data_IF_783349307674
#
_entry.id   IF_783349307674
#
_cell.length_a   1.000
_cell.length_b   1.000
_cell.length_c   1.000
_cell.angle_alpha   90.00
_cell.angle_beta   90.00
_cell.angle_gamma   90.00
#
_symmetry.space_group_name_H-M   'P 1'
#
loop_
_entity.id
_entity.type
_entity.pdbx_description
1 polymer ?
#
# COMPACT_ATOMS: atom_id res chain seq x y z
N UNK A 1 -5.70 43.64 22.11
CA UNK A 1 -5.22 42.00 22.12
C UNK A 1 -4.44 41.77 20.86
N UNK A 2 -3.37 41.86 20.74
CA UNK A 2 -2.42 41.41 19.73
C UNK A 2 -1.86 39.70 19.58
N UNK A 3 -2.92 39.31 18.17
CA UNK A 3 -2.81 37.85 17.81
C UNK A 3 -0.92 37.57 17.75
N UNK A 4 -0.75 37.27 18.11
CA UNK A 4 0.91 36.60 18.02
C UNK A 4 1.08 35.50 16.96
N UNK A 5 0.99 35.82 15.61
CA UNK A 5 1.33 34.68 14.57
C UNK A 5 2.22 33.77 15.17
N UNK A 6 2.54 32.70 15.40
CA UNK A 6 3.02 31.65 15.61
C UNK A 6 4.07 31.05 14.17
N UNK A 7 4.83 31.30 13.86
CA UNK A 7 5.09 31.27 12.47
C UNK A 7 6.17 29.54 12.93
N UNK A 8 5.30 28.96 12.98
CA UNK A 8 5.27 27.40 13.35
C UNK A 8 6.90 27.19 12.29
N UNK A 9 7.66 26.82 12.88
CA UNK A 9 9.27 26.63 12.32
C UNK A 9 8.94 25.34 11.22
N UNK A 10 9.32 25.78 9.50
CA UNK A 10 9.30 24.97 9.11
C UNK A 10 9.81 24.22 8.60
N UNK A 11 9.66 22.85 9.31
CA UNK A 11 10.92 22.07 9.17
C UNK A 11 11.44 21.97 7.45
N UNK A 12 12.56 21.47 7.48
CA UNK A 12 13.48 21.82 6.42
C UNK A 12 12.73 21.05 5.01
N UNK A 13 12.15 21.65 4.24
CA UNK A 13 11.86 20.22 3.26
C UNK A 13 12.66 19.75 2.24
N UNK A 14 12.76 18.24 2.95
CA UNK A 14 13.27 17.21 2.60
C UNK A 14 12.98 17.05 0.66
N UNK A 15 13.60 17.94 -0.15
CA UNK A 15 13.32 17.92 -1.09
C UNK A 15 14.15 16.20 -1.87
N UNK A 16 13.19 15.14 -1.73
CA UNK A 16 13.03 14.09 -1.77
C UNK A 16 12.92 14.09 -3.72
N UNK A 17 13.50 14.74 -4.18
CA UNK A 17 13.43 15.03 -5.89
C UNK A 17 14.72 14.30 -6.53
N UNK A 18 15.61 13.72 -5.91
CA UNK A 18 16.36 13.23 -6.57
C UNK A 18 17.29 11.79 -6.21
N UNK A 19 16.52 10.75 -6.05
CA UNK A 19 16.89 9.67 -5.90
C UNK A 19 17.34 8.82 -7.35
N UNK A 20 18.42 9.67 -8.54
CA UNK A 20 19.16 9.76 -8.68
C UNK A 20 20.55 10.17 -8.25
N UNK A 21 21.18 8.94 -8.05
CA UNK A 21 22.69 9.74 -7.69
C UNK A 21 23.11 10.39 -8.49
N UNK A 22 23.65 12.06 -8.15
CA UNK A 22 24.38 13.28 -8.22
C UNK A 22 24.77 13.67 -7.25
N UNK A 23 25.46 13.01 -6.43
CA UNK A 23 26.68 13.48 -5.42
C UNK A 23 27.67 13.76 -6.75
N UNK A 24 27.97 15.19 -7.47
CA UNK A 24 28.79 15.51 -7.89
C UNK A 24 28.56 17.31 -8.31
N UNK A 25 29.53 17.99 -6.91
CA UNK A 25 29.66 19.79 -7.55
C UNK A 25 28.99 20.32 -6.70
N UNK A 26 29.70 20.17 -5.33
CA UNK A 26 30.23 21.13 -4.41
C UNK A 26 31.48 21.57 -5.47
N UNK A 27 31.18 23.04 -5.91
CA UNK A 27 31.80 23.58 -6.30
C UNK A 27 33.02 24.57 -5.52
N UNK A 28 34.33 23.80 -5.05
CA UNK A 28 35.27 24.39 -4.11
C UNK A 28 35.46 25.51 -4.63
N UNK A 29 35.07 26.53 -3.45
CA UNK A 29 35.84 28.02 -3.46
C UNK A 29 36.95 27.54 -3.28
N UNK A 30 37.75 28.51 -3.93
CA UNK A 30 39.42 28.06 -3.96
C UNK A 30 39.86 29.46 -2.47
N UNK A 31 39.61 29.00 -1.69
CA UNK A 31 40.01 29.15 0.03
C UNK A 31 41.16 27.95 0.40
N UNK A 32 42.24 28.45 0.42
CA UNK A 32 43.43 27.79 1.09
C UNK A 32 42.88 27.47 2.45
N UNK A 33 43.13 25.95 2.70
CA UNK A 33 42.93 25.87 4.29
C UNK A 33 44.40 24.50 4.29
N UNK A 34 44.61 24.40 5.36
CA UNK A 34 46.07 23.53 5.19
C UNK A 34 45.33 21.95 5.56
N UNK A 35 46.01 21.13 5.21
CA UNK A 35 46.42 19.48 5.39
C UNK A 35 45.86 18.84 6.85
N UNK A 36 44.21 18.37 6.79
CA UNK A 36 44.46 17.55 7.69
C UNK A 36 44.31 16.49 7.28
N UNK A 37 45.63 15.50 8.30
CA UNK A 37 45.77 14.31 8.41
C UNK A 37 44.68 12.98 8.46
N UNK A 38 43.35 13.48 8.97
CA UNK A 38 42.70 12.55 9.14
C UNK A 38 41.40 12.88 7.53
N UNK A 39 41.54 12.61 6.98
CA UNK A 39 40.75 12.27 5.40
C UNK A 39 39.89 10.71 5.71
N UNK A 40 38.85 11.07 6.55
CA UNK A 40 38.35 9.81 6.77
C UNK A 40 38.40 9.29 4.77
N UNK A 41 38.80 8.53 4.90
CA UNK A 41 38.33 8.09 3.26
C UNK A 41 36.87 7.51 3.42
N UNK A 42 36.26 8.19 2.08
CA UNK A 42 34.78 8.19 1.59
C UNK A 42 34.56 6.64 1.21
N UNK A 43 34.60 5.85 1.65
CA UNK A 43 34.92 4.66 0.74
C UNK A 43 33.81 5.21 -0.31
N UNK A 44 33.81 5.44 -1.63
CA UNK A 44 33.07 4.79 -2.70
C UNK A 44 31.69 4.45 -2.57
N UNK A 45 30.24 4.79 -2.07
CA UNK A 45 29.17 3.98 -1.73
C UNK A 45 29.57 2.42 -3.23
N UNK A 46 29.61 1.36 -2.55
CA UNK A 46 29.91 0.49 -3.41
C UNK A 46 28.59 0.47 -4.42
N UNK A 47 29.30 1.22 -5.76
CA UNK A 47 27.74 0.70 -6.65
C UNK A 47 27.03 -0.09 -6.28
N UNK A 48 25.95 0.02 -6.01
CA UNK A 48 24.92 -1.31 -5.52
C UNK A 48 24.16 -1.71 -6.76
N UNK A 49 24.84 -2.51 -7.51
CA UNK A 49 24.30 -3.08 -8.89
C UNK A 49 22.68 -3.52 -8.62
N UNK A 50 22.57 -2.82 -8.53
CA UNK A 50 20.75 -3.32 -8.54
C UNK A 50 20.21 -4.82 -9.32
N UNK A 51 20.27 -6.04 -9.60
CA UNK A 51 20.44 -7.10 -10.18
C UNK A 51 18.66 -6.83 -10.98
N UNK A 52 17.97 -5.92 -10.75
CA UNK A 52 16.85 -5.80 -11.26
C UNK A 52 16.82 -4.27 -11.71
N UNK A 53 15.85 -4.39 -12.98
CA UNK A 53 15.36 -2.65 -13.14
C UNK A 53 14.50 -2.39 -12.46
N UNK A 54 14.54 -0.96 -11.90
CA UNK A 54 13.61 -0.30 -10.94
C UNK A 54 12.02 -0.32 -11.71
N UNK A 55 12.13 -0.17 -13.06
CA UNK A 55 10.76 0.16 -13.59
C UNK A 55 11.17 -0.75 -15.10
N UNK A 56 9.59 -1.67 -15.16
CA UNK A 56 9.71 -2.11 -16.57
C UNK A 56 8.65 -1.16 -17.61
N UNK A 57 8.94 -0.71 -18.25
CA UNK A 57 8.09 -0.34 -19.38
C UNK A 57 7.74 -0.93 -20.47
N UNK A 58 6.36 -1.25 -21.11
CA UNK A 58 6.21 -2.18 -21.98
C UNK A 58 4.92 -1.40 -22.71
N UNK A 59 5.71 -0.98 -24.05
CA UNK A 59 4.76 -0.58 -25.06
C UNK A 59 4.04 -1.50 -26.03
N UNK A 60 2.64 -1.31 -25.93
CA UNK A 60 1.60 -2.05 -26.70
C UNK A 60 0.37 -1.21 -27.76
N UNK A 61 0.11 -2.07 -28.89
CA UNK A 61 -0.66 -0.92 -29.93
C UNK A 61 -1.86 -1.71 -29.74
N UNK A 62 -3.05 -1.36 -29.48
CA UNK A 62 -4.28 -2.69 -29.24
C UNK A 62 -4.28 -2.59 -30.76
N UNK A 63 -5.14 -3.30 -31.11
CA UNK A 63 -5.37 -4.46 -32.48
C UNK A 63 -6.31 -3.04 -33.55
N UNK A 64 -6.78 -2.36 -32.49
CA UNK A 64 -8.13 -0.83 -33.34
C UNK A 64 -7.60 0.17 -32.90
N UNK A 65 -6.78 0.74 -32.85
CA UNK A 65 -6.23 1.84 -32.27
C UNK A 65 -5.18 2.13 -32.92
N UNK A 66 -4.75 3.23 -33.53
CA UNK A 66 -3.15 3.83 -33.87
C UNK A 66 -2.79 4.75 -32.71
N UNK A 67 -2.65 5.14 -31.56
CA UNK A 67 -2.28 5.46 -30.24
C UNK A 67 -1.60 4.40 -29.95
N UNK A 68 -0.56 4.67 -29.46
CA UNK A 68 0.31 3.79 -28.57
C UNK A 68 0.23 3.98 -27.23
N UNK A 69 0.27 2.98 -26.60
CA UNK A 69 0.18 3.25 -24.74
C UNK A 69 1.34 2.77 -24.43
N UNK A 70 2.23 3.74 -23.68
CA UNK A 70 3.12 2.82 -22.46
C UNK A 70 2.83 2.35 -21.19
N UNK A 71 2.60 1.56 -20.56
CA UNK A 71 2.92 0.73 -19.63
C UNK A 71 3.91 1.11 -18.30
N UNK A 72 4.14 1.90 -18.23
CA UNK A 72 4.95 1.66 -16.70
C UNK A 72 4.95 1.28 -14.99
N UNK A 73 5.34 0.35 -14.85
CA UNK A 73 5.26 -0.58 -13.81
C UNK A 73 6.25 -0.36 -13.14
N UNK A 74 6.47 -0.25 -11.32
CA UNK A 74 7.35 -0.15 -10.53
C UNK A 74 7.86 -1.63 -10.09
N UNK A 75 9.06 -2.41 -10.62
CA UNK A 75 8.94 -3.89 -10.60
C UNK A 75 9.33 -4.38 -9.02
N UNK A 76 10.00 -3.95 -8.13
CA UNK A 76 10.53 -3.87 -7.25
C UNK A 76 9.02 -3.95 -6.35
N UNK A 77 8.29 -2.60 -6.19
CA UNK A 77 7.06 -2.59 -5.84
C UNK A 77 5.69 -3.70 -5.92
N UNK A 78 5.92 -3.83 -7.01
CA UNK A 78 5.07 -5.12 -7.82
C UNK A 78 5.46 -6.29 -7.30
N UNK A 79 6.79 -7.13 -7.19
CA UNK A 79 7.40 -7.89 -6.25
C UNK A 79 6.94 -8.32 -4.88
N UNK A 80 7.12 -7.16 -4.51
CA UNK A 80 6.82 -7.11 -2.72
C UNK A 80 5.32 -7.37 -2.45
N UNK A 81 4.63 -6.50 -3.52
CA UNK A 81 2.56 -6.53 -3.24
C UNK A 81 2.25 -7.73 -3.85
N UNK A 82 2.82 -8.50 -5.19
CA UNK A 82 2.49 -9.89 -5.47
C UNK A 82 3.22 -10.69 -4.68
N UNK A 83 4.08 -10.49 -3.86
CA UNK A 83 4.47 -12.03 -2.64
C UNK A 83 3.42 -11.74 -1.49
N UNK A 84 2.83 -10.43 -1.19
CA UNK A 84 1.74 -10.98 0.04
C UNK A 84 0.39 -11.21 -0.49
N UNK A 85 0.15 -10.69 -1.86
CA UNK A 85 -1.19 -10.87 -2.63
C UNK A 85 -0.57 -13.11 -2.92
N UNK A 86 0.11 -13.15 -3.13
CA UNK A 86 0.02 -14.49 -3.38
C UNK A 86 0.16 -15.57 -2.12
N UNK A 87 0.57 -15.45 -1.61
CA UNK A 87 1.17 -15.88 -0.10
C UNK A 87 -0.37 -15.75 0.44
N UNK A 88 -1.07 -14.84 0.98
CA UNK A 88 -2.39 -14.83 1.25
C UNK A 88 -3.32 -15.59 0.12
N UNK A 89 -3.25 -15.36 -1.09
CA UNK A 89 -3.91 -16.51 -1.89
C UNK A 89 -3.61 -18.51 -1.43
N UNK A 90 -2.25 -18.51 -0.91
CA UNK A 90 -1.67 -19.75 -0.85
C UNK A 90 -2.74 -20.12 0.51
N UNK A 91 -2.38 -19.44 1.67
CA UNK A 91 -2.79 -19.47 3.23
C UNK A 91 -4.62 -19.98 2.67
N UNK A 92 -5.13 -18.93 1.81
CA UNK A 92 -6.91 -19.28 1.42
C UNK A 92 -7.04 -20.85 0.48
N UNK A 93 -6.21 -20.95 -0.23
CA UNK A 93 -6.14 -22.41 -1.16
C UNK A 93 -5.60 -23.57 -0.18
N UNK A 94 -4.82 -23.21 0.78
CA UNK A 94 -4.43 -24.51 1.57
C UNK A 94 -5.60 -24.59 2.61
N UNK A 95 -5.75 -23.45 3.33
CA UNK A 95 -7.42 -23.74 4.39
C UNK A 95 -8.25 -24.36 3.40
N UNK A 96 -8.88 -24.13 2.00
CA UNK A 96 -9.73 -24.48 1.18
C UNK A 96 -9.74 -26.02 0.73
N UNK A 97 -8.70 -26.11 0.59
CA UNK A 97 -7.82 -27.69 0.17
C UNK A 97 -8.07 -28.71 1.95
N UNK A 98 -7.57 -28.51 2.90
CA UNK A 98 -7.58 -29.19 4.05
C UNK A 98 -9.24 -29.04 4.61
N UNK A 99 -10.28 -28.54 4.02
CA UNK A 99 -11.33 -28.97 4.30
C UNK A 99 -11.95 -29.88 3.13
N UNK A 100 -11.37 -29.35 2.27
CA UNK A 100 -12.01 -30.59 0.72
C UNK A 100 -11.54 -32.10 1.05
N UNK A 101 -10.44 -31.97 1.62
CA UNK A 101 -9.78 -33.44 2.05
C UNK A 101 -10.75 -34.23 3.38
N UNK A 102 -11.37 -33.81 4.03
CA UNK A 102 -11.73 -34.03 5.16
C UNK A 102 -13.49 -34.48 4.68
N UNK A 103 -13.85 -33.77 4.16
CA UNK A 103 -15.49 -34.27 4.00
C UNK A 103 -16.22 -35.03 2.58
N UNK A 104 -16.77 -35.76 2.71
CA UNK A 104 -17.10 -36.90 1.26
C UNK A 104 -17.75 -36.03 0.94
N UNK A 105 -17.74 -36.68 -0.36
CA UNK A 105 -17.58 -35.84 -1.08
C UNK A 105 -19.78 -35.67 -1.49
N UNK A 106 -20.19 -36.64 -0.87
CA UNK A 106 -21.81 -36.98 -1.30
C UNK A 106 -22.37 -35.80 -0.05
N UNK A 107 -21.72 -35.22 0.95
CA UNK A 107 -22.37 -34.57 1.99
C UNK A 107 -22.36 -32.54 1.33
N UNK A 108 -21.72 -32.56 -0.07
CA UNK A 108 -22.05 -31.42 -0.92
C UNK A 108 -22.88 -30.85 -1.29
N UNK A 109 -23.76 -32.10 -1.50
CA UNK A 109 -25.25 -31.48 -1.99
C UNK A 109 -26.13 -30.85 -1.27
N UNK A 110 -25.86 -30.79 -0.01
CA UNK A 110 -26.57 -30.08 1.18
C UNK A 110 -25.53 -28.23 1.24
N UNK A 111 -26.11 -28.11 -0.01
CA UNK A 111 -26.19 -26.56 -0.19
C UNK A 111 -26.10 -25.20 0.92
N UNK A 112 -27.10 -25.55 1.79
CA UNK A 112 -27.71 -24.55 2.86
C UNK A 112 -27.00 -24.60 3.89
N UNK A 113 -25.31 -25.26 4.35
CA UNK A 113 -24.43 -25.44 5.11
C UNK A 113 -22.99 -25.18 4.81
N UNK A 114 -22.40 -23.65 3.70
CA UNK A 114 -21.43 -23.52 4.07
C UNK A 114 -20.56 -23.81 5.10
N UNK A 115 -19.64 -24.46 5.47
CA UNK A 115 -18.59 -25.04 6.97
C UNK A 115 -17.85 -23.38 6.91
N UNK A 116 -17.69 -22.63 8.19
CA UNK A 116 -17.16 -21.82 8.68
C UNK A 116 -15.49 -21.40 7.58
N UNK A 117 -14.99 -22.07 7.81
CA UNK A 117 -13.72 -22.42 6.81
C UNK A 117 -14.33 -21.83 5.27
N UNK A 118 -14.88 -22.64 4.68
CA UNK A 118 -15.40 -21.97 3.57
C UNK A 118 -15.48 -20.15 3.58
N UNK A 119 -16.64 -19.92 4.45
CA UNK A 119 -17.18 -18.59 4.51
C UNK A 119 -15.32 -17.98 4.63
N UNK A 120 -14.58 -18.07 5.62
CA UNK A 120 -13.20 -17.49 5.77
C UNK A 120 -12.55 -17.70 4.48
N UNK A 121 -12.55 -18.53 4.10
CA UNK A 121 -11.57 -18.79 2.53
C UNK A 121 -12.47 -17.87 1.40
N UNK A 122 -13.76 -17.94 1.43
CA UNK A 122 -14.39 -16.23 0.53
C UNK A 122 -13.86 -15.30 0.68
N UNK A 123 -13.88 -14.79 2.48
CA UNK A 123 -13.82 -13.41 2.56
C UNK A 123 -11.90 -13.27 2.27
N UNK A 124 -11.19 -13.95 2.51
CA UNK A 124 -10.24 -13.49 2.22
C UNK A 124 -9.94 -13.60 0.43
N UNK A 125 -10.83 -14.76 -0.63
CA UNK A 125 -10.54 -14.25 -1.29
C UNK A 125 -11.18 -13.27 -1.98
N UNK A 126 -12.10 -12.44 -1.53
CA UNK A 126 -12.97 -10.98 -1.80
C UNK A 126 -11.62 -10.15 -1.63
N UNK A 127 -10.71 -10.06 -0.30
CA UNK A 127 -10.10 -9.14 0.39
C UNK A 127 -8.91 -9.54 -0.81
N UNK A 128 -7.95 -10.50 -1.43
CA UNK A 128 -7.04 -10.76 -2.35
C UNK A 128 -7.89 -10.01 -3.79
N UNK A 129 -9.08 -9.94 -3.80
CA UNK A 129 -9.45 -9.30 -5.49
C UNK A 129 -9.82 -7.76 -5.11
N UNK A 130 -10.26 -7.58 -3.96
CA UNK A 130 -10.14 -5.69 -3.55
C UNK A 130 -8.20 -5.15 -3.90
N UNK A 131 -7.83 -6.67 -3.56
CA UNK A 131 -6.39 -5.51 -3.33
C UNK A 131 -5.69 -6.18 -4.28
N UNK A 132 -6.04 -6.64 -5.42
CA UNK A 132 -5.42 -6.56 -6.94
C UNK A 132 -6.10 -5.19 -8.03
N UNK A 133 -7.53 -5.35 -7.42
CA UNK A 133 -8.30 -4.32 -8.23
C UNK A 133 -7.19 -2.65 -7.59
N UNK A 134 -6.96 -2.39 -6.37
CA UNK A 134 -6.05 -1.78 -5.76
C UNK A 134 -4.88 -1.92 -6.39
N UNK A 135 -4.26 -2.68 -6.35
CA UNK A 135 -2.99 -2.63 -6.84
C UNK A 135 -3.23 -2.28 -8.06
N UNK A 136 -3.70 -2.63 -9.29
CA UNK A 136 -4.07 -2.14 -10.50
C UNK A 136 -4.56 -0.60 -10.67
N UNK A 137 -5.46 -0.81 -10.17
CA UNK A 137 -5.50 1.11 -9.78
C UNK A 137 -5.01 2.06 -9.79
N UNK A 138 -3.99 1.70 -8.84
CA UNK A 138 -2.92 2.67 -7.73
C UNK A 138 -1.67 2.49 -8.85
N UNK A 139 -1.06 1.10 -9.29
CA UNK A 139 0.15 0.76 -9.47
C UNK A 139 0.94 0.50 -11.37
N UNK A 140 -0.33 0.45 -12.18
CA UNK A 140 -0.31 1.00 -13.21
C UNK A 140 -0.25 1.62 -13.99
N UNK A 141 0.16 2.52 -14.65
CA UNK A 141 0.87 3.57 -15.16
C UNK A 141 0.17 3.66 -16.87
N UNK A 142 -0.56 4.15 -17.32
CA UNK A 142 -1.30 3.91 -18.91
C UNK A 142 -0.86 5.32 -18.62
N UNK A 143 0.35 5.68 -20.08
CA UNK A 143 0.52 6.43 -20.41
C UNK A 143 0.25 6.60 -22.19
N UNK A 144 -0.52 7.77 -22.81
CA UNK A 144 -0.81 8.19 -23.93
C UNK A 144 0.68 8.51 -24.78
N UNK A 145 1.44 7.59 -25.72
CA UNK A 145 2.34 8.05 -26.50
C UNK A 145 2.02 8.80 -27.72
N UNK A 146 2.29 10.06 -27.73
CA UNK A 146 2.00 11.00 -28.72
C UNK A 146 3.00 10.49 -29.88
N UNK A 147 2.40 10.00 -31.52
CA UNK A 147 3.60 9.71 -32.45
C UNK A 147 4.13 10.67 -32.22
N UNK A 148 5.67 10.80 -32.06
CA UNK A 148 6.34 11.75 -32.34
C UNK A 148 6.20 11.82 -33.92
N UNK A 149 5.56 12.94 -33.97
CA UNK A 149 5.77 14.20 -35.54
C UNK A 149 7.02 14.08 -35.83
N UNK A 150 7.64 13.07 -36.40
CA UNK A 150 9.18 13.21 -36.76
C UNK A 150 9.61 14.82 -37.31
N UNK A 151 9.92 15.22 -36.06
CA UNK A 151 10.41 17.01 -36.30
C UNK A 151 12.16 16.91 -36.17
N UNK A 152 12.52 15.69 -37.39
CA UNK A 152 13.51 15.73 -38.14
C UNK A 152 13.62 16.79 -39.57
N UNK A 153 12.88 17.33 -39.65
CA UNK A 153 12.71 18.15 -41.03
C UNK A 153 12.37 19.35 -40.21
N UNK A 154 13.01 20.01 -39.62
CA UNK A 154 13.62 21.51 -39.22
C UNK A 154 14.92 21.69 -38.26
N UNK A 155 16.05 20.80 -38.65
CA UNK A 155 17.14 21.78 -37.90
C UNK A 155 17.48 22.86 -39.66
N UNK A 156 17.19 23.49 -39.53
CA UNK A 156 17.28 25.25 -40.30
C UNK A 156 18.93 25.31 -39.38
N UNK A 157 19.73 25.07 -40.21
CA UNK A 157 21.26 25.72 -39.91
C UNK A 157 21.05 26.32 -38.94
N UNK A 158 21.67 26.65 -37.91
CA UNK A 158 22.34 28.07 -37.13
C UNK A 158 22.47 28.91 -37.86
N UNK A 159 21.62 30.10 -38.42
CA UNK A 159 22.24 30.91 -39.14
C UNK A 159 23.31 31.55 -38.55
N UNK A 160 24.53 31.85 -38.80
CA UNK A 160 25.67 32.25 -38.05
C UNK A 160 25.23 33.86 -37.97
N UNK A 161 24.85 34.30 -36.91
CA UNK A 161 24.65 35.10 -36.33
C UNK A 161 26.16 36.09 -36.22
N UNK A 162 26.95 37.23 -36.60
CA UNK A 162 28.20 37.64 -36.38
C UNK A 162 27.93 37.75 -34.16
N UNK A 163 28.90 37.68 -34.23
CA UNK A 163 29.35 38.32 -32.26
C UNK A 163 28.77 39.89 -32.32
N UNK A 164 27.45 39.92 -31.88
CA UNK A 164 27.84 41.00 -30.71
C UNK A 164 28.27 41.42 -28.96
N UNK A 165 29.15 41.55 -28.92
CA UNK A 165 29.57 41.80 -27.79
C UNK A 165 28.46 42.16 -26.50
N UNK A 166 27.66 41.42 -26.23
CA UNK A 166 26.79 41.49 -24.80
C UNK A 166 27.17 41.86 -23.62
N UNK A 167 28.09 42.73 -22.87
CA UNK A 167 28.38 42.57 -21.66
C UNK A 167 26.96 42.63 -20.56
N UNK A 168 26.69 41.48 -20.60
CA UNK A 168 25.90 41.03 -19.32
C UNK A 168 25.37 39.79 -19.29
N UNK A 169 26.59 38.87 -19.19
CA UNK A 169 26.45 37.61 -18.91
C UNK A 169 27.84 36.84 -17.54
N UNK A 170 26.67 36.80 -16.48
CA UNK A 170 27.13 36.07 -15.35
C UNK A 170 26.21 35.28 -14.72
N UNK A 171 25.19 35.14 -15.03
CA UNK A 171 24.26 34.10 -13.65
C UNK A 171 23.57 33.46 -14.63
N UNK A 172 23.80 32.97 -15.71
CA UNK A 172 22.95 31.63 -16.53
C UNK A 172 23.93 30.18 -17.40
N UNK A 173 25.02 30.30 -15.86
CA UNK A 173 25.29 28.98 -16.48
C UNK A 173 25.32 27.83 -15.40
N UNK A 174 23.79 27.44 -15.30
CA UNK A 174 23.49 26.08 -14.54
C UNK A 174 22.48 25.88 -14.94
N UNK A 175 21.65 25.83 -15.98
CA UNK A 175 20.30 25.39 -16.26
C UNK A 175 20.95 23.90 -16.91
N UNK A 176 20.92 23.12 -16.04
CA UNK A 176 21.23 21.57 -15.81
C UNK A 176 20.01 21.37 -16.29
N UNK A 177 19.88 21.16 -17.84
CA UNK A 177 18.35 20.45 -18.63
C UNK A 177 17.98 19.26 -17.30
N UNK A 178 16.66 19.83 -16.71
CA UNK A 178 16.18 18.86 -15.78
C UNK A 178 16.00 17.34 -16.73
N UNK A 179 16.39 16.41 -16.63
CA UNK A 179 16.42 15.18 -17.63
C UNK A 179 14.83 15.05 -17.26
N UNK A 180 14.17 15.00 -17.99
CA UNK A 180 12.12 14.80 -17.79
C UNK A 180 12.23 13.67 -17.26
N UNK A 181 12.11 13.42 -15.93
CA UNK A 181 11.96 12.85 -15.02
C UNK A 181 10.75 12.07 -15.79
N UNK A 182 10.80 10.81 -16.30
CA UNK A 182 9.73 10.12 -16.87
C UNK A 182 8.72 9.28 -16.07
N UNK A 183 8.70 9.48 -14.70
CA UNK A 183 7.77 9.18 -13.77
C UNK A 183 6.81 10.37 -14.33
N UNK A 184 5.42 10.37 -14.69
CA UNK A 184 4.68 11.11 -14.19
C UNK A 184 4.49 10.90 -12.60
N UNK A 185 4.97 12.18 -11.39
CA UNK A 185 4.80 12.13 -10.12
C UNK A 185 2.80 12.12 -9.87
N UNK A 186 2.34 10.84 -10.09
CA UNK A 186 0.48 10.90 -9.90
C UNK A 186 0.27 10.87 -8.42
N UNK A 187 0.90 12.05 -7.54
CA UNK A 187 0.17 12.64 -7.09
C UNK A 187 -0.83 11.55 -6.15
N UNK A 188 -0.48 11.24 -4.85
CA UNK A 188 -0.97 11.16 -3.64
C UNK A 188 -2.41 10.18 -3.64
N UNK A 189 -1.80 8.79 -3.98
CA UNK A 189 -3.09 8.05 -4.09
C UNK A 189 -2.36 6.72 -2.45
N UNK A 190 -3.59 6.75 -1.54
CA UNK A 190 -2.88 5.88 -0.30
C UNK A 190 -2.46 5.94 0.89
N UNK A 191 -3.46 7.81 1.45
CA UNK A 191 -3.19 7.88 2.67
C UNK A 191 -4.96 7.47 2.92
N UNK A 192 -4.40 7.17 4.75
CA UNK A 192 -5.72 7.22 5.78
C UNK A 192 -6.37 8.35 5.79
N UNK A 193 -7.60 8.07 5.15
CA UNK A 193 -8.55 9.97 5.30
C UNK A 193 -8.05 10.55 6.37
N UNK A 194 -8.20 11.86 6.11
CA UNK A 194 -7.82 12.86 7.06
C UNK A 194 -6.09 12.94 8.29
N UNK A 195 -4.97 12.37 7.03
CA UNK A 195 -3.48 12.10 7.09
C UNK A 195 -3.39 12.58 6.35
N UNK A 196 -2.05 13.18 6.46
CA UNK A 196 -0.86 14.25 5.87
C UNK A 196 0.11 12.88 5.45
N UNK A 197 0.85 13.36 3.90
CA UNK A 197 1.58 12.75 3.45
C UNK A 197 3.17 12.34 4.25
N UNK A 198 3.09 14.00 4.70
CA UNK A 198 4.18 13.70 5.65
C UNK A 198 4.52 12.71 6.83
N UNK A 199 3.18 11.90 7.38
CA UNK A 199 2.70 10.58 8.36
C UNK A 199 3.25 9.51 7.50
N UNK A 200 3.77 9.46 6.60
CA UNK A 200 4.09 7.98 5.47
C UNK A 200 5.29 8.31 5.25
N UNK A 201 6.14 7.07 5.23
CA UNK A 201 7.41 6.30 4.81
C UNK A 201 7.60 6.67 3.11
N UNK A 202 8.32 7.20 2.87
CA UNK A 202 9.19 7.39 1.43
C UNK A 202 8.99 5.70 0.33
N UNK A 203 7.83 5.66 -0.02
CA UNK A 203 7.53 4.33 -0.29
C UNK A 203 6.31 4.37 -1.11
N UNK A 204 6.23 3.91 -2.81
CA UNK A 204 5.42 4.51 -3.74
C UNK A 204 4.21 4.28 -3.40
N UNK A 205 3.85 3.29 -2.46
CA UNK A 205 2.05 2.89 -1.73
C UNK A 205 2.07 3.86 -0.55
N UNK A 206 2.71 4.07 0.38
CA UNK A 206 2.89 4.45 1.90
C UNK A 206 2.90 3.50 2.18
N UNK A 207 2.99 2.35 2.25
CA UNK A 207 2.76 0.81 3.04
C UNK A 207 0.88 0.81 3.30
N UNK A 208 0.33 1.10 2.24
CA UNK A 208 -0.98 0.32 2.57
C UNK A 208 -1.36 -0.97 2.05
N UNK A 209 -0.71 -1.97 1.00
CA UNK A 209 -0.98 -2.44 0.82
C UNK A 209 -0.60 -3.72 1.36
N UNK A 210 0.48 -3.31 2.46
CA UNK A 210 1.17 -3.97 3.32
C UNK A 210 0.42 -3.91 5.03
N UNK A 211 0.15 -2.90 5.19
CA UNK A 211 -0.67 -2.57 6.22
C UNK A 211 -2.44 -3.55 6.01
N UNK A 212 -3.22 -3.32 4.60
CA UNK A 212 -4.46 -4.35 4.42
C UNK A 212 -3.99 -5.81 4.60
N UNK A 213 -3.01 -6.39 4.13
CA UNK A 213 -2.85 -7.60 3.70
C UNK A 213 -2.07 -8.73 4.72
N UNK A 214 -1.40 -7.93 5.80
CA UNK A 214 -0.35 -8.37 6.89
C UNK A 214 -1.44 -8.98 7.80
N UNK A 215 -1.78 -8.66 8.66
CA UNK A 215 -2.93 -8.84 9.49
C UNK A 215 -4.01 -10.09 9.03
N UNK A 216 -4.67 -10.16 8.15
CA UNK A 216 -5.28 -11.25 7.36
C UNK A 216 -4.35 -12.57 7.29
N UNK A 217 -3.05 -12.04 6.85
CA UNK A 217 -2.15 -12.86 6.09
C UNK A 217 -1.17 -13.69 7.61
N UNK A 218 -0.99 -13.20 8.70
CA UNK A 218 -1.00 -13.42 9.89
C UNK A 218 -1.83 -14.20 10.93
N UNK A 219 -3.04 -13.57 10.67
CA UNK A 219 -4.33 -14.33 11.39
C UNK A 219 -4.53 -15.38 10.57
N UNK A 220 -4.15 -15.59 9.27
CA UNK A 220 -4.88 -17.10 8.25
C UNK A 220 -3.51 -17.93 8.38
N UNK A 221 -2.53 -17.63 8.59
CA UNK A 221 -1.59 -18.68 8.61
C UNK A 221 -1.77 -19.24 10.24
N UNK A 222 -2.25 -18.68 11.11
CA UNK A 222 -2.13 -19.05 12.55
C UNK A 222 -3.22 -20.32 12.47
N UNK A 223 -4.46 -19.72 12.09
CA UNK A 223 -4.91 -20.48 11.80
C UNK A 223 -5.03 -21.60 11.04
N UNK A 224 -4.27 -21.53 9.87
CA UNK A 224 -3.98 -22.93 9.32
C UNK A 224 -3.01 -23.84 10.18
N UNK A 225 -2.41 -23.38 11.00
CA UNK A 225 -1.35 -24.48 12.04
C UNK A 225 -2.09 -24.89 13.10
N UNK A 226 -3.38 -23.74 13.25
CA UNK A 226 -4.26 -24.65 14.41
C UNK A 226 -5.17 -25.24 13.73
N UNK A 227 -5.61 -25.38 12.69
CA UNK A 227 -6.66 -26.28 12.40
C UNK A 227 -5.29 -27.95 11.92
N UNK A 228 -4.44 -27.19 11.44
CA UNK A 228 -3.57 -28.61 11.22
C UNK A 228 -2.79 -29.60 12.34
N UNK A 229 -2.87 -28.27 13.81
CA UNK A 229 -2.86 -29.35 14.78
C UNK A 229 -3.94 -29.76 15.25
N UNK A 230 -5.06 -29.49 15.21
CA UNK A 230 -5.95 -30.53 14.92
C UNK A 230 -6.50 -31.65 14.43
N UNK A 231 -6.45 -31.27 13.32
CA UNK A 231 -6.10 -32.75 12.01
C UNK A 231 -5.11 -33.80 12.39
N UNK A 232 -4.35 -33.93 13.26
CA UNK A 232 -3.33 -34.59 13.53
C UNK A 232 -3.96 -35.80 14.24
N UNK A 233 -3.30 -37.22 13.77
CA UNK A 233 -3.74 -38.46 15.12
C UNK A 233 -2.55 -39.12 15.64
N UNK A 234 -2.33 -38.84 16.95
CA UNK A 234 -3.11 -38.12 18.09
C UNK A 234 -3.48 -36.51 17.31
N UNK A 235 -4.43 -35.74 18.07
CA UNK A 235 -4.20 -33.94 18.43
C UNK A 235 -3.60 -33.93 18.91
N UNK A 236 -2.91 -32.93 18.18
CA UNK A 236 -1.42 -32.05 18.68
C UNK A 236 -1.95 -31.39 20.23
N UNK A 237 -1.23 -31.52 21.53
CA UNK A 237 -1.22 -30.52 22.36
C UNK A 237 -0.82 -29.05 21.79
N UNK A 238 -1.87 -28.09 21.68
CA UNK A 238 -1.59 -26.58 21.56
C UNK A 238 -0.24 -25.79 22.51
N UNK A 239 0.17 -26.83 23.43
CA UNK A 239 0.86 -26.00 24.45
C UNK A 239 2.51 -26.64 24.07
N UNK A 240 3.64 -26.26 24.43
CA UNK A 240 4.52 -26.58 23.88
C UNK A 240 5.03 -27.29 25.26
N UNK A 241 6.06 -28.46 25.29
CA UNK A 241 6.27 -29.40 25.91
C UNK A 241 6.97 -28.95 27.09
N UNK A 242 7.53 -27.55 27.16
CA UNK A 242 8.35 -26.78 28.53
C UNK A 242 6.89 -26.03 28.50
N UNK A 243 6.03 -25.96 28.42
CA UNK A 243 4.62 -25.29 29.13
C UNK A 243 4.68 -25.26 30.34
N UNK A 244 4.85 -24.30 31.70
CA UNK A 244 4.85 -24.35 32.63
C UNK A 244 3.89 -23.60 33.90
N UNK A 245 3.23 -23.16 32.66
CA UNK A 245 1.62 -21.94 33.13
C UNK A 245 0.80 -23.83 33.19
N UNK A 246 -0.69 -23.10 33.87
CA UNK A 246 -1.10 -24.34 33.94
C UNK A 246 -2.05 -24.25 32.49
N UNK A 247 -2.64 -25.52 32.30
CA UNK A 247 -3.86 -25.82 31.01
C UNK A 247 -4.92 -24.73 31.16
N UNK A 248 -4.85 -24.24 30.02
CA UNK A 248 -6.44 -23.32 29.75
C UNK A 248 -7.46 -24.01 30.62
N UNK A 249 -8.60 -23.62 31.76
CA UNK A 249 -9.64 -23.93 32.47
C UNK A 249 -10.65 -23.99 31.41
N UNK A 250 -10.90 -25.40 31.84
CA UNK A 250 -12.31 -25.80 30.21
C UNK A 250 -13.49 -25.59 31.81
N UNK A 251 -14.44 -24.37 31.24
CA UNK A 251 -15.93 -24.27 31.74
C UNK A 251 -16.63 -25.13 32.05
N UNK A 252 -16.56 -26.01 32.77
CA UNK A 252 -17.50 -27.15 33.46
C UNK A 252 -18.78 -26.57 33.15
N UNK A 253 -19.82 -27.10 32.60
CA UNK A 253 -21.26 -26.40 32.28
C UNK A 253 -21.56 -26.08 31.28
N UNK A 254 -21.27 -25.11 30.50
CA UNK A 254 -21.07 -24.71 29.02
C UNK A 254 -21.95 -26.12 28.30
N UNK A 255 -23.49 -25.34 27.51
CA UNK A 255 -23.93 -26.69 26.65
C UNK A 255 -23.20 -27.59 25.96
N UNK A 256 -21.83 -27.04 25.26
CA UNK A 256 -21.01 -27.72 24.56
C UNK A 256 -19.44 -27.07 25.09
N UNK A 257 -18.64 -28.21 25.67
CA UNK A 257 -17.46 -27.57 26.50
C UNK A 257 -16.74 -27.92 24.93
N UNK A 258 -15.97 -26.86 25.28
CA UNK A 258 -14.40 -26.91 23.83
C UNK A 258 -13.68 -27.19 24.81
N UNK A 259 -12.82 -28.13 24.22
CA UNK A 259 -10.96 -28.06 24.69
C UNK A 259 -10.54 -27.41 24.23
N UNK A 260 -9.67 -27.62 24.74
CA UNK A 260 -8.31 -26.19 24.39
C UNK A 260 -8.05 -25.63 22.99
N UNK A 261 -7.97 -26.92 21.96
CA UNK A 261 -7.16 -26.93 20.75
C UNK A 261 -8.57 -26.22 19.89
N UNK A 262 -9.91 -26.88 20.02
CA UNK A 262 -11.38 -25.86 19.21
C UNK A 262 -11.36 -24.74 20.31
N UNK A 263 -11.05 -24.18 21.06
CA UNK A 263 -11.09 -23.20 21.50
C UNK A 263 -10.31 -22.14 20.99
N UNK A 264 -8.70 -22.53 20.73
CA UNK A 264 -8.00 -22.25 19.91
C UNK A 264 -8.18 -21.70 18.63
N UNK A 265 -9.13 -23.23 18.04
CA UNK A 265 -9.09 -22.53 16.30
C UNK A 265 -10.36 -22.11 16.22
N UNK A 266 -11.22 -21.58 16.99
CA UNK A 266 -12.32 -20.77 17.53
C UNK A 266 -11.61 -19.17 17.42
N UNK A 267 -10.82 -19.26 18.33
CA UNK A 267 -10.06 -17.89 18.54
C UNK A 267 -9.73 -17.09 17.15
N UNK A 268 -8.57 -18.36 15.91
CA UNK A 268 -7.73 -18.10 15.48
C UNK A 268 -9.07 -17.55 14.04
N UNK A 269 -10.19 -18.42 13.90
CA UNK A 269 -11.38 -17.49 13.14
C UNK A 269 -11.01 -16.34 13.23
N UNK A 270 -12.15 -16.23 14.72
CA UNK A 270 -12.03 -14.51 14.83
C UNK A 270 -11.17 -13.73 14.90
N UNK A 271 -9.97 -14.19 14.71
CA UNK A 271 -9.00 -12.65 14.44
C UNK A 271 -8.83 -13.05 13.45
N UNK A 272 -9.23 -14.07 12.52
CA UNK A 272 -8.93 -13.51 10.60
C UNK A 272 -10.30 -12.54 10.06
N UNK A 273 -11.39 -12.95 11.32
CA UNK A 273 -13.00 -11.96 10.79
C UNK A 273 -12.19 -10.70 10.86
N UNK A 274 -11.84 -10.24 12.56
CA UNK A 274 -11.95 -8.97 12.74
C UNK A 274 -10.30 -8.55 12.40
N UNK A 275 -9.31 -9.29 11.74
CA UNK A 275 -8.12 -8.56 10.15
C UNK A 275 -8.85 -8.19 9.48
N UNK A 276 -9.45 -8.71 8.99
CA UNK A 276 -10.49 -8.47 7.33
C UNK A 276 -11.56 -7.60 7.59
N UNK A 277 -11.78 -7.46 8.60
CA UNK A 277 -13.39 -5.89 8.99
C UNK A 277 -12.22 -5.17 9.09
N UNK A 278 -11.29 -4.88 9.70
CA UNK A 278 -10.27 -4.28 9.30
C UNK A 278 -9.78 -3.79 8.26
N UNK A 279 -9.18 -4.81 7.34
CA UNK A 279 -8.55 -4.32 6.31
C UNK A 279 -9.80 -3.66 5.39
N UNK A 280 -10.98 -4.25 5.68
CA UNK A 280 -12.08 -3.07 5.20
C UNK A 280 -12.60 -2.13 5.02
N UNK A 281 -12.20 -1.73 6.44
CA UNK A 281 -12.29 -0.71 7.28
C UNK A 281 -10.80 0.17 6.31
N UNK A 282 -9.63 0.03 6.66
CA UNK A 282 -8.86 0.81 5.76
C UNK A 282 -9.20 0.94 4.56
N UNK A 283 -9.58 0.01 3.35
CA UNK A 283 -10.02 0.04 1.88
C UNK A 283 -11.04 1.12 1.94
N UNK A 284 -12.04 1.34 3.04
CA UNK A 284 -13.14 2.69 3.02
C UNK A 284 -12.47 4.23 3.37
N UNK A 285 -11.46 4.26 4.05
CA UNK A 285 -10.32 5.30 4.63
C UNK A 285 -9.77 5.50 3.49
N UNK A 286 -9.23 4.76 2.59
CA UNK A 286 -8.22 5.13 1.14
C UNK A 286 -9.32 5.36 0.11
N UNK A 287 -10.37 4.83 -0.38
CA UNK A 287 -11.26 5.74 -0.86
C UNK A 287 -11.95 6.89 -0.30
N UNK A 288 -12.17 6.95 0.48
CA UNK A 288 -13.04 8.49 0.78
C UNK A 288 -11.27 9.14 0.79
N UNK A 289 -10.48 9.20 1.10
CA UNK A 289 -9.58 9.82 0.73
C UNK A 289 -9.35 10.16 -0.52
N UNK A 290 -9.22 9.57 -1.42
CA UNK A 290 -8.97 9.88 -3.13
C UNK A 290 -10.46 10.47 -3.62
N UNK A 291 -11.54 10.16 -3.13
CA UNK A 291 -12.92 10.78 -3.18
C UNK A 291 -12.45 12.46 -3.00
N UNK A 292 -12.34 12.63 -1.63
CA UNK A 292 -12.61 14.06 -1.04
C UNK A 292 -11.29 14.14 -1.79
N UNK A 293 -10.10 14.20 -1.94
CA UNK A 293 -8.88 14.76 -2.81
C UNK A 293 -9.26 14.95 -4.23
N UNK A 294 -9.98 14.33 -4.84
CA UNK A 294 -10.19 13.94 -6.42
C UNK A 294 -11.48 15.32 -6.53
N UNK A 295 -12.35 15.36 -5.34
CA UNK A 295 -13.56 16.62 -5.42
C UNK A 295 -12.82 17.92 -4.90
N UNK A 296 -11.63 17.88 -3.98
CA UNK A 296 -11.09 19.15 -3.77
C UNK A 296 -10.54 20.16 -4.54
N UNK A 297 -9.30 18.83 -5.83
CA UNK A 297 -8.47 19.53 -6.97
C UNK A 297 -9.36 20.10 -7.95
N UNK A 298 -10.75 19.40 -8.03
CA UNK A 298 -11.68 20.22 -9.12
C UNK A 298 -11.89 21.62 -8.59
N UNK A 299 -11.87 22.35 -7.20
CA UNK A 299 -12.63 23.30 -7.21
C UNK A 299 -11.23 24.25 -6.60
N UNK A 300 -9.81 23.45 -6.22
CA UNK A 300 -9.06 24.43 -5.72
C UNK A 300 -7.55 24.06 -6.08
N UNK A 301 -7.17 25.06 -7.31
CA UNK A 301 -5.90 24.61 -7.50
C UNK A 301 -4.54 25.09 -6.27
N UNK A 302 -4.30 24.00 -5.40
CA UNK A 302 -3.31 24.02 -4.97
C UNK A 302 -2.36 23.79 -4.88
N UNK A 303 -0.83 24.16 -3.94
CA UNK A 303 0.50 24.19 -4.33
C UNK A 303 0.60 22.55 -4.69
N UNK A 304 1.41 22.72 -5.26
CA UNK A 304 1.93 21.10 -5.95
C UNK A 304 2.62 20.43 -4.46
N UNK A 305 2.14 18.96 -3.74
CA UNK A 305 2.54 18.95 -2.45
C UNK A 305 1.78 18.82 -1.06
N UNK A 306 0.94 20.17 -1.40
CA UNK A 306 0.13 20.25 -0.45
C UNK A 306 -0.98 19.57 -0.48
N UNK A 307 -1.71 18.56 0.82
CA UNK A 307 -3.05 17.61 0.57
C UNK A 307 -4.25 18.86 1.02
N UNK A 308 -4.89 19.24 0.31
CA UNK A 308 -6.15 20.20 0.42
C UNK A 308 -7.12 20.10 1.11
N UNK A 309 -7.45 18.77 0.96
CA UNK A 309 -8.42 17.71 1.39
C UNK A 309 -8.70 17.94 3.10
N UNK A 310 -7.57 18.35 4.07
CA UNK A 310 -7.02 18.07 5.10
C UNK A 310 -7.67 19.43 5.38
N UNK A 311 -8.82 19.89 6.71
CA UNK A 311 -8.95 20.82 7.39
C UNK A 311 -7.80 21.27 8.13
N UNK A 312 -7.11 22.61 7.77
CA UNK A 312 -5.97 23.75 8.51
C UNK A 312 -6.87 23.63 10.15
N UNK A 313 -8.17 24.07 10.56
CA UNK A 313 -9.00 24.49 12.15
C UNK A 313 -8.71 22.76 12.64
N UNK A 314 -7.57 22.69 13.65
CA UNK A 314 -7.89 21.32 14.24
C UNK A 314 -9.28 20.55 14.61
N UNK A 315 -10.06 21.92 15.17
CA UNK A 315 -11.35 21.28 15.77
C UNK A 315 -12.15 20.74 14.63
N UNK A 316 -12.18 21.41 13.55
CA UNK A 316 -12.65 21.14 12.20
C UNK A 316 -12.33 19.48 11.97
N UNK A 317 -11.15 18.95 12.14
CA UNK A 317 -10.49 18.31 11.56
C UNK A 317 -10.51 17.22 12.76
N UNK A 318 -10.56 17.42 14.13
CA UNK A 318 -11.08 16.60 14.83
C UNK A 318 -12.79 16.18 14.70
N UNK A 319 -13.34 16.78 14.97
CA UNK A 319 -15.06 16.65 14.18
C UNK A 319 -15.44 15.95 13.23
N UNK A 320 -15.09 16.07 12.24
CA UNK A 320 -15.02 15.21 10.77
C UNK A 320 -14.17 13.89 10.91
N UNK A 321 -13.41 13.57 11.74
CA UNK A 321 -12.84 12.51 12.31
C UNK A 321 -14.10 11.54 12.78
N UNK A 322 -14.15 12.15 14.17
CA UNK A 322 -15.31 11.39 14.79
C UNK A 322 -16.17 11.02 14.02
N UNK A 323 -17.21 12.02 13.15
CA UNK A 323 -18.17 12.18 12.38
C UNK A 323 -18.33 10.74 11.05
N UNK A 324 -16.66 10.33 10.58
CA UNK A 324 -16.19 9.56 9.49
C UNK A 324 -16.14 8.49 10.35
N UNK A 325 -15.86 8.24 11.60
CA UNK A 325 -15.67 6.70 12.37
C UNK A 325 -16.69 6.29 12.58
N UNK A 326 -17.63 7.54 13.47
CA UNK A 326 -19.32 6.79 13.78
C UNK A 326 -19.76 6.13 12.55
N UNK A 327 -19.70 6.84 11.28
CA UNK A 327 -20.53 6.75 10.01
C UNK A 327 -19.99 5.45 9.61
N UNK A 328 -18.59 5.35 9.48
CA UNK A 328 -17.82 3.87 9.19
C UNK A 328 -18.46 2.85 9.68
N UNK A 329 -18.21 2.94 11.19
CA UNK A 329 -18.99 2.00 12.17
C UNK A 329 -20.18 1.86 12.19
N UNK A 330 -21.01 2.42 11.65
CA UNK A 330 -22.47 2.09 11.52
C UNK A 330 -22.87 1.59 10.48
N UNK A 331 -21.83 1.95 9.42
CA UNK A 331 -22.24 1.42 8.42
C UNK A 331 -21.34 -0.25 7.85
N UNK A 332 -20.35 -0.27 8.94
CA UNK A 332 -19.45 -1.65 9.15
C UNK A 332 -20.70 -2.85 9.93
N UNK A 333 -21.63 -2.30 10.71
CA UNK A 333 -23.04 -2.55 11.88
C UNK A 333 -23.48 -2.94 10.33
N UNK A 334 -24.18 -2.24 10.30
CA UNK A 334 -25.20 -2.29 8.96
C UNK A 334 -24.73 -3.67 8.36
N UNK A 335 -24.10 -3.77 7.11
CA UNK A 335 -23.28 -4.91 6.39
C UNK A 335 -23.41 -6.36 7.41
N UNK A 336 -22.93 -6.16 8.48
CA UNK A 336 -22.95 -7.29 9.28
C UNK A 336 -24.07 -7.51 9.46
N UNK A 337 -24.80 -7.05 10.10
CA UNK A 337 -26.76 -7.32 10.21
C UNK A 337 -27.16 -8.11 9.11
N UNK A 338 -26.50 -7.11 7.77
CA UNK A 338 -27.58 -7.63 5.92
C UNK A 338 -27.06 -8.74 6.15
N UNK A 339 -25.78 -9.22 6.29
CA UNK A 339 -25.14 -10.53 6.02
C UNK A 339 -25.93 -11.43 6.99
N UNK A 340 -25.94 -11.43 8.07
CA UNK A 340 -26.74 -12.23 8.88
C UNK A 340 -28.31 -12.58 8.69
N UNK A 341 -29.02 -11.80 8.00
CA UNK A 341 -30.27 -11.81 7.51
C UNK A 341 -30.26 -12.61 6.54
N UNK A 342 -29.14 -12.37 5.19
CA UNK A 342 -28.74 -13.07 4.31
C UNK A 342 -28.08 -14.33 4.44
N UNK A 343 -28.03 -14.99 5.96
CA UNK A 343 -27.26 -16.23 5.75
C UNK A 343 -25.40 -15.98 5.32
N UNK A 344 -25.34 -15.42 5.14
CA UNK A 344 -23.73 -14.95 4.63
C UNK A 344 -23.04 -15.33 5.89
N UNK A 345 -21.88 -16.24 5.91
CA UNK A 345 -21.24 -16.62 7.23
C UNK A 345 -19.97 -15.99 7.14
N UNK A 346 -20.11 -14.46 6.37
CA UNK A 346 -18.80 -13.64 6.62
C UNK A 346 -19.15 -12.39 7.76
N UNK A 347 -17.83 -12.42 8.82
CA UNK A 347 -17.75 -11.94 9.66
C UNK A 347 -18.81 -12.47 11.12
N UNK A 348 -19.04 -13.70 10.67
CA UNK A 348 -19.83 -14.30 12.03
C UNK A 348 -19.37 -15.73 12.70
N UNK A 349 -17.90 -15.76 12.23
CA UNK A 349 -17.38 -16.97 12.88
C UNK A 349 -17.93 -17.39 14.44
N UNK A 350 -18.98 -17.39 14.86
CA UNK A 350 -19.46 -18.14 16.33
C UNK A 350 -19.75 -19.41 16.63
#
# INVERSE_FOLDING_TARGET
MHRRTFTRSRSPAINAGQNGFTFAGQTTSPGNIPSSLFGRQKIAPFEIRHLMPSFIHATFRPPFSSVHWRLTLDLRQTLENSLLICSLGYCATKMRGSILERLPPNLWNARDKLSPEMWISIELALLITASIIYFCVTRIYWTKISPDYDTTTRQATPQERPASPSLIARDNRRASNPVPSPAPRNSNFGFVWMTVPKNYRDSADDGMLFGLLTGPLMSAALLYLSEKAAAASPPLDPLPQSWIIEQPIVLDGSAHPLTALQALVLSRRNLVDMATVCSTILIVHVIASWMTERRHRRKLKVPEGEVSSVPRKESRRTYLSVLFTISVSLWVLCVRIALSEMRLGIWQST
#
